data_IF_623905262984
#
_entry.id   IF_623905262984
#
_cell.length_a   1.000
_cell.length_b   1.000
_cell.length_c   1.000
_cell.angle_alpha   90.00
_cell.angle_beta   90.00
_cell.angle_gamma   90.00
#
_symmetry.space_group_name_H-M   'P 1'
#
loop_
_entity.id
_entity.type
_entity.pdbx_description
1 polymer ?
#
# COMPACT_ATOMS: atom_id res chain seq x y z
N UNK A 1 30.43 -12.80 31.26
CA UNK A 1 29.62 -11.43 31.28
C UNK A 1 29.42 -11.62 30.01
N UNK A 2 28.46 -12.61 29.85
CA UNK A 2 27.48 -12.42 28.65
C UNK A 2 26.71 -11.36 28.10
N UNK A 3 27.07 -9.90 28.01
CA UNK A 3 26.04 -9.06 27.10
C UNK A 3 25.35 -9.61 26.61
N UNK A 4 23.81 -9.97 26.31
CA UNK A 4 22.85 -10.68 25.53
C UNK A 4 22.65 -9.25 24.42
N UNK A 5 23.28 -9.06 23.56
CA UNK A 5 22.49 -7.84 22.29
C UNK A 5 21.48 -8.54 22.41
N UNK A 6 20.42 -8.03 22.83
CA UNK A 6 18.74 -7.50 22.49
C UNK A 6 18.80 -6.44 21.09
N UNK A 7 18.85 -7.80 20.40
CA UNK A 7 18.89 -7.10 18.98
C UNK A 7 17.28 -6.88 18.34
N UNK A 8 17.07 -6.02 18.45
CA UNK A 8 15.51 -5.35 18.55
C UNK A 8 15.23 -5.51 16.82
N UNK A 9 14.61 -7.17 17.08
CA UNK A 9 14.34 -7.70 16.03
C UNK A 9 12.85 -7.16 15.83
N UNK A 10 12.49 -7.05 14.13
CA UNK A 10 11.49 -6.73 13.71
C UNK A 10 10.58 -7.65 13.65
N UNK A 11 9.38 -7.60 14.28
CA UNK A 11 8.46 -8.44 14.48
C UNK A 11 8.31 -8.53 12.69
N UNK A 12 8.28 -10.57 12.11
CA UNK A 12 7.78 -11.30 11.20
C UNK A 12 6.48 -10.39 10.45
N UNK A 13 5.56 -10.23 11.38
CA UNK A 13 4.58 -9.50 11.28
C UNK A 13 4.32 -8.27 10.21
N UNK A 14 5.42 -7.42 10.78
CA UNK A 14 5.74 -5.84 10.54
C UNK A 14 7.06 -5.55 8.96
N UNK A 15 7.61 -7.46 9.17
CA UNK A 15 8.13 -7.51 7.44
C UNK A 15 7.15 -8.19 6.45
N UNK A 16 5.97 -8.70 7.04
CA UNK A 16 4.93 -9.15 5.89
C UNK A 16 4.48 -7.98 5.39
N UNK A 17 3.85 -7.24 6.14
CA UNK A 17 2.95 -5.92 6.57
C UNK A 17 3.78 -4.87 4.88
N UNK A 18 5.06 -4.67 5.58
CA UNK A 18 5.84 -3.93 4.25
C UNK A 18 6.09 -4.50 3.10
N UNK A 19 6.02 -6.42 2.87
CA UNK A 19 6.19 -6.40 1.68
C UNK A 19 4.82 -6.29 1.34
N UNK A 20 3.99 -6.99 1.77
CA UNK A 20 2.84 -6.47 1.31
C UNK A 20 2.07 -5.17 0.77
N UNK A 21 2.38 -4.03 1.35
CA UNK A 21 2.23 -2.74 0.54
C UNK A 21 3.19 -2.22 -0.31
N UNK A 22 4.28 -2.95 -0.43
CA UNK A 22 5.23 -2.48 -0.73
C UNK A 22 4.67 -3.19 -2.83
N UNK A 23 3.95 -4.56 -2.81
CA UNK A 23 3.64 -5.32 -3.65
C UNK A 23 2.41 -4.38 -4.45
N UNK A 24 1.56 -3.27 -3.57
CA UNK A 24 0.23 -3.48 -4.09
C UNK A 24 1.28 -1.87 -4.33
N UNK A 25 1.90 -1.22 -3.97
CA UNK A 25 2.57 -0.11 -4.51
C UNK A 25 3.03 -0.75 -6.24
N UNK A 26 3.83 -1.38 -6.54
CA UNK A 26 4.35 -1.89 -7.10
C UNK A 26 3.15 -2.40 -8.46
N UNK A 27 1.97 -2.76 -8.10
CA UNK A 27 0.55 -2.85 -8.76
C UNK A 27 0.11 -1.90 -9.47
N UNK A 28 -0.09 -0.48 -8.22
CA UNK A 28 -0.55 0.67 -8.69
C UNK A 28 -0.17 1.32 -9.95
N UNK A 29 1.43 1.33 -9.37
CA UNK A 29 2.60 2.26 -10.51
C UNK A 29 2.66 1.59 -11.67
N UNK A 30 2.58 0.27 -11.97
CA UNK A 30 2.75 -0.47 -12.76
C UNK A 30 1.58 -0.70 -13.59
N UNK A 31 -0.12 -0.45 -13.17
CA UNK A 31 -0.57 -0.21 -13.59
C UNK A 31 -1.26 0.82 -14.47
N UNK A 32 -0.60 2.56 -13.50
CA UNK A 32 -0.81 3.76 -13.83
C UNK A 32 0.68 3.49 -15.05
N UNK A 33 1.49 2.74 -15.70
CA UNK A 33 2.12 3.20 -16.41
C UNK A 33 1.87 2.44 -17.86
N UNK A 34 1.13 0.96 -16.97
CA UNK A 34 0.19 0.43 -18.17
C UNK A 34 -1.20 1.35 -19.01
N UNK A 35 -1.70 2.21 -18.25
CA UNK A 35 -2.67 3.22 -18.79
C UNK A 35 -1.94 3.81 -19.46
N UNK A 36 -0.62 4.88 -19.07
CA UNK A 36 -0.23 5.89 -20.08
C UNK A 36 0.36 5.53 -21.31
N UNK A 37 0.83 4.18 -21.32
CA UNK A 37 1.12 3.57 -22.92
C UNK A 37 0.06 3.59 -23.52
N UNK A 38 -0.57 2.98 -23.09
CA UNK A 38 -1.70 2.97 -23.85
C UNK A 38 -1.94 1.55 -24.20
N UNK A 39 -1.38 0.74 -24.15
CA UNK A 39 -1.00 -1.08 -24.46
C UNK A 39 -2.53 -1.52 -24.75
N UNK A 40 -3.98 -0.96 -24.44
CA UNK A 40 -4.94 -2.14 -24.59
C UNK A 40 -5.53 -1.03 -25.34
N UNK A 41 -6.71 -1.48 -26.18
CA UNK A 41 -7.43 -0.43 -27.22
C UNK A 41 -8.33 0.03 -26.56
N UNK A 42 -8.80 -0.30 -24.99
CA UNK A 42 -9.81 0.75 -24.97
C UNK A 42 -9.01 1.97 -23.98
N UNK A 43 -7.93 1.88 -23.68
CA UNK A 43 -7.17 2.97 -23.48
C UNK A 43 -6.91 3.98 -24.35
N UNK A 44 -6.41 3.11 -25.78
CA UNK A 44 -6.31 3.91 -26.23
C UNK A 44 -7.41 5.19 -27.23
N UNK A 45 -8.43 4.59 -27.07
CA UNK A 45 -8.97 5.16 -27.96
C UNK A 45 -10.01 6.56 -26.51
N UNK A 46 -9.33 6.72 -25.47
CA UNK A 46 -9.42 7.58 -24.33
C UNK A 46 -9.04 9.24 -24.67
N UNK A 47 -7.74 9.21 -25.73
CA UNK A 47 -6.92 10.32 -26.33
C UNK A 47 -6.29 10.81 -24.72
N UNK A 48 -6.72 12.21 -24.29
CA UNK A 48 -5.73 12.83 -22.97
C UNK A 48 -6.20 11.90 -21.78
N UNK A 49 -7.57 11.34 -22.21
CA UNK A 49 -8.17 11.30 -20.79
C UNK A 49 -7.84 9.89 -20.51
N UNK A 50 -6.66 9.45 -21.10
CA UNK A 50 -5.73 8.21 -20.29
C UNK A 50 -4.64 8.57 -19.27
N UNK A 51 -4.30 9.63 -19.69
CA UNK A 51 -3.22 10.37 -18.97
C UNK A 51 -3.98 11.07 -17.77
N UNK A 52 -5.24 11.05 -17.31
CA UNK A 52 -5.74 11.79 -16.13
C UNK A 52 -5.90 10.26 -15.47
N UNK A 53 -6.41 8.99 -16.17
CA UNK A 53 -7.00 7.99 -15.36
C UNK A 53 -5.20 7.39 -14.82
N UNK A 54 -4.11 8.06 -15.65
CA UNK A 54 -2.98 7.09 -15.14
C UNK A 54 -2.46 8.22 -14.01
N UNK A 55 -2.48 9.14 -13.81
CA UNK A 55 -2.77 10.42 -12.88
C UNK A 55 -3.41 9.80 -11.73
N UNK A 56 -4.71 9.79 -12.01
CA UNK A 56 -5.81 9.53 -10.94
C UNK A 56 -4.81 7.89 -9.99
N UNK A 57 -4.59 6.87 -10.41
CA UNK A 57 -4.00 5.65 -10.63
C UNK A 57 -2.49 5.85 -9.96
N UNK A 58 -1.86 6.68 -10.31
CA UNK A 58 -0.41 7.00 -9.61
C UNK A 58 -0.27 7.51 -8.76
N UNK A 59 -1.21 8.53 -8.12
CA UNK A 59 -1.41 8.84 -6.60
C UNK A 59 -1.65 7.98 -5.49
N UNK A 60 -2.08 7.50 -5.34
CA UNK A 60 -2.11 6.58 -4.47
C UNK A 60 -0.94 5.19 -4.18
N UNK A 61 -0.79 5.38 -5.50
CA UNK A 61 1.03 4.17 -5.35
C UNK A 61 1.60 4.61 -5.12
N UNK A 62 2.42 6.14 -5.78
CA UNK A 62 2.48 6.97 -4.69
C UNK A 62 2.67 7.57 -3.40
N UNK A 63 1.51 7.57 -2.86
CA UNK A 63 1.27 7.92 -1.73
C UNK A 63 1.15 6.26 -0.94
N UNK A 64 1.16 5.41 -1.05
CA UNK A 64 1.55 4.34 -0.65
C UNK A 64 3.27 4.05 -0.26
N UNK A 65 3.68 4.05 -1.56
CA UNK A 65 5.40 3.99 -1.68
C UNK A 65 5.85 5.20 -0.40
N UNK A 66 5.52 6.37 -0.46
CA UNK A 66 5.99 7.47 0.78
C UNK A 66 5.69 6.86 2.14
N UNK A 67 4.31 6.56 2.35
CA UNK A 67 3.97 5.65 3.78
C UNK A 67 4.69 4.53 3.90
N UNK A 68 5.07 3.54 3.26
CA UNK A 68 5.70 2.57 3.48
C UNK A 68 7.26 3.17 3.77
N UNK A 69 8.11 4.01 3.15
CA UNK A 69 9.03 4.52 3.89
C UNK A 69 8.99 5.34 5.35
N UNK A 70 8.12 6.45 5.42
CA UNK A 70 7.83 6.91 6.59
C UNK A 70 7.47 5.79 7.74
N UNK A 71 6.65 4.53 7.59
CA UNK A 71 6.42 3.49 8.68
C UNK A 71 7.44 2.75 8.76
N UNK A 72 8.36 2.60 7.97
CA UNK A 72 10.17 2.00 8.45
C UNK A 72 10.84 3.15 9.92
N UNK A 73 10.21 4.36 9.07
CA UNK A 73 10.84 5.69 10.28
C UNK A 73 10.01 5.46 11.48
N UNK A 74 8.93 4.59 11.55
CA UNK A 74 8.29 4.69 12.95
C UNK A 74 7.75 6.18 12.77
N UNK A 75 7.40 6.62 12.06
CA UNK A 75 6.77 8.16 12.25
C UNK A 75 5.43 8.38 12.22
N UNK A 76 4.56 8.50 13.67
CA UNK A 76 3.53 7.79 13.94
C UNK A 76 2.26 8.46 12.76
N UNK A 77 2.03 9.99 12.26
CA UNK A 77 0.89 10.38 11.29
C UNK A 77 0.98 9.22 10.31
N UNK A 78 2.35 8.52 9.98
CA UNK A 78 2.02 7.48 8.76
C UNK A 78 1.40 6.03 8.89
N UNK A 79 1.40 6.06 10.18
CA UNK A 79 0.72 4.41 10.73
C UNK A 79 -0.96 4.97 10.74
N UNK A 80 -1.34 6.33 11.06
CA UNK A 80 -2.51 6.89 11.22
C UNK A 80 -3.06 6.87 9.16
N UNK A 81 -2.38 7.70 8.79
CA UNK A 81 -2.82 8.59 7.21
C UNK A 81 -2.41 6.46 6.55
N UNK A 82 -2.03 5.51 6.25
CA UNK A 82 -1.92 4.19 6.02
C UNK A 82 -2.68 3.27 6.42
N UNK A 83 -3.36 3.56 7.77
CA UNK A 83 -4.79 3.03 7.97
C UNK A 83 -6.25 3.35 7.44
N UNK A 84 -5.81 4.77 7.36
CA UNK A 84 -7.04 5.30 6.57
C UNK A 84 -6.88 5.03 5.37
N UNK A 85 -5.88 5.01 4.25
CA UNK A 85 -5.78 4.99 2.79
C UNK A 85 -6.05 3.78 2.70
N UNK A 86 -5.52 2.44 3.18
CA UNK A 86 -5.95 1.34 3.36
C UNK A 86 -7.47 0.64 3.37
N UNK A 87 -8.00 1.77 4.48
CA UNK A 87 -9.46 1.20 4.50
C UNK A 87 -10.43 2.16 3.39
N UNK A 88 -9.86 3.18 3.03
CA UNK A 88 -10.12 3.50 1.70
C UNK A 88 -10.50 2.78 0.35
N UNK A 89 -9.08 2.67 0.20
CA UNK A 89 -8.81 1.26 -0.77
C UNK A 89 -9.95 0.30 -0.34
N UNK A 90 -10.01 -0.82 0.68
CA UNK A 90 -10.36 -1.62 0.66
C UNK A 90 -11.78 -1.58 0.09
N UNK A 91 -12.59 -0.11 0.90
CA UNK A 91 -14.03 -0.34 0.61
C UNK A 91 -14.29 0.41 -0.61
N UNK A 92 -13.53 0.90 -1.40
CA UNK A 92 -13.11 1.42 -2.71
C UNK A 92 -13.23 0.12 -4.02
N UNK A 93 -12.66 -0.98 -3.42
CA UNK A 93 -12.88 -1.89 -4.01
C UNK A 93 -13.93 -3.05 -3.84
N UNK A 94 -14.69 -2.90 -2.73
CA UNK A 94 -15.78 -3.71 -2.77
C UNK A 94 -16.74 -3.33 -3.12
N UNK A 95 -16.63 -2.12 -3.20
CA UNK A 95 -17.98 -0.85 -4.38
C UNK A 95 -17.82 -1.45 -5.80
N UNK A 96 -16.64 -1.54 -6.50
CA UNK A 96 -16.11 -1.99 -7.64
C UNK A 96 -17.11 -3.17 -8.28
N UNK A 97 -16.94 -3.29 -9.35
CA UNK A 97 -17.79 -4.53 -10.07
C UNK A 97 -16.58 -5.67 -9.85
N UNK A 98 -17.04 -7.03 -9.17
CA UNK A 98 -16.28 -7.47 -8.15
C UNK A 98 -16.10 -8.97 -9.17
N UNK A 99 -14.49 -8.79 -9.81
CA UNK A 99 -13.85 -9.44 -10.96
C UNK A 99 -12.76 -10.36 -9.74
N UNK A 100 -12.05 -11.54 -10.20
CA UNK A 100 -11.74 -12.30 -9.47
C UNK A 100 -10.05 -11.75 -9.01
N UNK A 101 -9.80 -10.46 -9.88
CA UNK A 101 -8.44 -9.56 -9.66
C UNK A 101 -9.21 -8.54 -8.57
N UNK A 102 -10.21 -7.96 -8.44
CA UNK A 102 -10.43 -7.07 -7.25
C UNK A 102 -10.49 -7.85 -6.12
N UNK A 103 -11.11 -9.73 -6.35
CA UNK A 103 -10.80 -9.86 -4.79
C UNK A 103 -9.37 -10.21 -4.01
N UNK A 104 -8.34 -10.08 -5.33
CA UNK A 104 -7.04 -10.49 -4.94
C UNK A 104 -6.57 -9.22 -4.26
N UNK A 105 -6.92 -7.71 -5.32
CA UNK A 105 -6.62 -6.16 -4.72
C UNK A 105 -6.96 -6.14 -3.56
N UNK A 106 -8.41 -6.38 -2.96
CA UNK A 106 -8.79 -6.55 -1.91
C UNK A 106 -8.13 -7.21 -0.71
N UNK A 107 -8.03 -8.38 -0.99
CA UNK A 107 -6.72 -8.87 0.04
C UNK A 107 -5.75 -8.25 0.02
N UNK A 108 -5.15 -7.48 -0.84
CA UNK A 108 -3.89 -7.11 -0.77
C UNK A 108 -4.27 -6.13 0.09
N UNK A 109 -4.87 -5.22 0.08
CA UNK A 109 -5.88 -3.90 0.68
C UNK A 109 -5.85 -4.36 2.15
N UNK A 110 -6.68 -5.40 2.39
CA UNK A 110 -7.53 -5.48 3.74
C UNK A 110 -6.03 -6.20 4.90
N UNK A 111 -4.92 -7.01 4.18
CA UNK A 111 -4.73 -7.83 5.03
C UNK A 111 -3.51 -6.96 5.45
N UNK A 112 -2.79 -6.21 5.14
CA UNK A 112 -1.98 -4.86 5.56
C UNK A 112 -2.38 -3.99 6.61
N UNK A 113 -3.83 -3.73 5.96
CA UNK A 113 -4.82 -3.23 6.88
C UNK A 113 -4.70 -3.78 8.43
N UNK A 114 -5.44 -4.79 8.52
CA UNK A 114 -5.36 -5.63 9.74
C UNK A 114 -3.85 -5.78 10.66
N UNK A 115 -3.03 -6.29 9.50
CA UNK A 115 -1.50 -6.31 10.27
C UNK A 115 -0.97 -5.09 11.10
N UNK A 116 -1.33 -3.74 10.26
CA UNK A 116 -1.16 -2.65 10.84
C UNK A 116 -1.40 -2.42 12.26
N UNK A 117 -3.04 -2.96 12.43
CA UNK A 117 -4.04 -2.76 13.61
C UNK A 117 -2.89 -3.46 14.98
N UNK A 118 -2.87 -4.58 14.49
CA UNK A 118 -2.63 -5.96 15.11
C UNK A 118 -0.91 -5.56 15.51
N UNK A 119 -0.13 -4.92 14.84
CA UNK A 119 1.47 -4.14 15.46
C UNK A 119 1.55 -2.72 15.61
N UNK A 120 0.19 -2.36 15.74
CA UNK A 120 -0.13 -0.77 16.05
C UNK A 120 1.47 -0.63 17.18
N UNK A 121 1.12 -1.22 18.09
CA UNK A 121 2.15 -0.81 19.35
C UNK A 121 4.08 -0.68 18.63
N UNK A 122 4.24 -1.35 17.62
CA UNK A 122 5.65 -1.56 17.28
C UNK A 122 5.67 0.13 16.35
N UNK A 123 4.28 0.19 15.48
CA UNK A 123 4.47 1.57 14.85
C UNK A 123 4.61 2.98 15.68
N UNK A 124 3.88 3.01 16.72
CA UNK A 124 3.39 3.78 18.06
C UNK A 124 3.97 3.66 18.93
N UNK A 125 5.43 3.21 19.20
CA UNK A 125 6.53 2.89 20.16
C UNK A 125 7.80 3.96 19.67
N UNK A 126 7.18 4.69 20.19
CA UNK A 126 8.18 6.33 20.60
C UNK A 126 9.75 5.99 20.75
N UNK A 127 11.30 5.91 19.66
CA UNK A 127 11.90 5.75 19.88
C UNK A 127 12.27 6.95 21.28
N UNK A 128 11.97 6.77 22.39
CA UNK A 128 12.66 7.78 23.57
C UNK A 128 14.15 7.25 23.70
#
# INVERSE_FOLDING_TARGET
>A
MTGTHKTTQIPVTVNVTQIIILMIVIVWIGFSFYMAVGSYPSYAKLGAYRWIMAGMTFTPGLFLLVMWFLLRKRWKPAWFLTVIALGFMTIAIIFDQVGWVDVALMLGSAIPLVLLIIDRKWYLKTIT
#
